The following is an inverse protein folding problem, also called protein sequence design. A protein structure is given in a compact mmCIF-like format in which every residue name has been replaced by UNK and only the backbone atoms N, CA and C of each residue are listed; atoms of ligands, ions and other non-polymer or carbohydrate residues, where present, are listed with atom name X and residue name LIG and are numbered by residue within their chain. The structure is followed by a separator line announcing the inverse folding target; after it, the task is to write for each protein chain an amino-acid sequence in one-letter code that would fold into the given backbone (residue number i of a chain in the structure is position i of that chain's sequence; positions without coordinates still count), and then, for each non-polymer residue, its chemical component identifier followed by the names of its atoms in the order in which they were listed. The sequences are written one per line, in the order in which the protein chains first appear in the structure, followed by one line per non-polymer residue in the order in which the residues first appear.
data_IF_379115430729
#
_entry.id   IF_379115430729
#
_cell.length_a   1.000
_cell.length_b   1.000
_cell.length_c   1.000
_cell.angle_alpha   90.00
_cell.angle_beta   90.00
_cell.angle_gamma   90.00
#
_symmetry.space_group_name_H-M   'P 1'
#
loop_
_entity.id
_entity.type
_entity.pdbx_description
1 polymer ?
#
# COMPACT_ATOMS: atom_id res chain seq x y z
N UNK A 1 -27.38 58.05 50.53
CA UNK A 1 -26.41 57.45 50.01
C UNK A 1 -26.54 56.05 49.18
N UNK A 2 -26.99 55.56 48.20
CA UNK A 2 -27.13 54.32 47.92
C UNK A 2 -25.73 53.38 47.50
N UNK A 3 -25.69 52.37 48.25
CA UNK A 3 -24.45 51.66 48.24
C UNK A 3 -24.91 50.50 47.03
N UNK A 4 -24.01 50.67 45.87
CA UNK A 4 -24.03 49.44 45.00
C UNK A 4 -23.31 48.27 45.11
N UNK A 5 -23.77 47.13 45.07
CA UNK A 5 -23.19 46.22 45.23
C UNK A 5 -23.27 45.28 44.18
N UNK A 6 -21.42 45.20 43.35
CA UNK A 6 -21.64 44.88 42.12
C UNK A 6 -21.18 43.05 42.54
N UNK A 7 -21.94 42.43 41.73
CA UNK A 7 -21.78 41.21 41.73
C UNK A 7 -21.02 40.28 40.69
N UNK A 8 -20.08 40.31 41.02
CA UNK A 8 -18.99 38.86 39.85
C UNK A 8 -19.51 37.52 39.60
N UNK A 9 -19.88 37.68 38.62
CA UNK A 9 -19.81 36.21 37.89
C UNK A 9 -18.56 35.56 37.28
N UNK A 10 -18.38 34.53 38.25
CA UNK A 10 -17.51 33.97 37.42
C UNK A 10 -17.88 33.18 36.37
N UNK A 11 -17.59 33.32 35.51
CA UNK A 11 -18.09 31.94 34.39
C UNK A 11 -16.81 30.99 34.22
N UNK A 12 -17.09 29.77 34.80
CA UNK A 12 -16.90 28.32 34.73
C UNK A 12 -16.38 27.75 33.42
N UNK A 13 -15.06 28.28 32.94
CA UNK A 13 -14.94 27.68 31.52
C UNK A 13 -14.47 25.81 31.61
N UNK A 14 -15.58 25.32 31.25
CA UNK A 14 -15.39 23.69 30.00
C UNK A 14 -14.64 23.46 29.81
N UNK A 15 -13.58 22.72 31.15
CA UNK A 15 -12.31 22.00 30.22
C UNK A 15 -12.36 20.70 29.50
N UNK A 16 -12.28 20.84 28.17
CA UNK A 16 -12.17 19.44 27.65
C UNK A 16 -11.54 18.56 28.21
N UNK A 17 -11.67 17.26 28.37
CA UNK A 17 -10.88 16.43 29.00
C UNK A 17 -9.72 15.48 27.90
N UNK A 18 -8.74 15.80 27.88
CA UNK A 18 -7.94 15.04 26.60
C UNK A 18 -8.44 13.21 26.48
N UNK A 19 -8.86 12.80 25.38
CA UNK A 19 -9.28 11.61 25.24
C UNK A 19 -7.95 11.10 25.05
N UNK A 20 -7.55 9.67 26.46
CA UNK A 20 -6.83 8.75 26.45
C UNK A 20 -6.59 8.09 25.56
N UNK A 21 -5.65 7.84 24.84
CA UNK A 21 -5.48 6.47 23.65
C UNK A 21 -4.79 5.63 24.20
N UNK A 22 -5.21 4.27 24.05
CA UNK A 22 -4.51 2.84 25.28
C UNK A 22 -4.14 2.32 23.45
N UNK A 23 -2.83 1.21 23.64
CA UNK A 23 -2.93 0.52 22.37
C UNK A 23 -2.83 -1.05 22.88
N UNK A 24 -3.71 -1.82 22.00
CA UNK A 24 -3.84 -3.41 22.44
C UNK A 24 -3.05 -4.03 21.52
N UNK A 25 -1.94 -5.48 21.80
CA UNK A 25 -1.61 -6.09 20.53
C UNK A 25 -2.67 -7.09 20.03
N UNK A 26 -3.20 -6.57 19.13
CA UNK A 26 -4.25 -7.70 18.90
C UNK A 26 -3.68 -8.98 17.45
N UNK A 27 -2.52 -8.65 17.23
CA UNK A 27 -1.28 -10.16 16.45
C UNK A 27 -0.33 -9.78 16.71
N UNK A 28 0.53 -11.21 16.86
CA UNK A 28 2.18 -11.26 16.74
C UNK A 28 2.20 -12.31 16.19
N UNK A 29 3.60 -12.70 15.96
CA UNK A 29 4.32 -13.34 14.66
C UNK A 29 4.38 -13.34 13.59
N UNK A 30 4.22 -11.68 12.94
CA UNK A 30 4.88 -11.40 11.97
C UNK A 30 6.01 -11.38 11.59
N UNK A 31 6.14 -11.63 10.14
CA UNK A 31 7.55 -11.51 9.40
C UNK A 31 8.13 -10.06 8.91
N UNK A 32 8.48 -8.91 9.19
CA UNK A 32 8.44 -7.64 9.01
C UNK A 32 7.32 -7.27 8.38
N UNK A 33 5.86 -6.84 9.03
CA UNK A 33 5.04 -6.30 8.43
C UNK A 33 5.29 -4.86 8.03
N UNK A 34 4.92 -4.32 7.23
CA UNK A 34 5.07 -3.38 6.10
C UNK A 34 3.96 -2.44 5.88
N UNK A 35 2.84 -3.13 6.02
CA UNK A 35 1.33 -2.41 5.36
C UNK A 35 -0.09 -3.48 6.35
N UNK A 36 -0.73 -2.91 6.61
CA UNK A 36 -2.15 -3.64 6.38
C UNK A 36 -3.70 -2.84 5.41
N UNK A 37 -4.15 -3.53 5.35
CA UNK A 37 -5.33 -3.40 4.57
C UNK A 37 -6.46 -4.00 4.18
N UNK A 38 -7.58 -3.41 4.09
CA UNK A 38 -8.85 -3.76 4.01
C UNK A 38 -9.73 -3.57 2.94
N UNK A 39 -9.89 -4.50 2.06
CA UNK A 39 -10.91 -4.19 0.86
C UNK A 39 -12.11 -3.09 0.93
N UNK A 40 -12.20 -2.40 0.11
CA UNK A 40 -13.76 -1.91 0.18
C UNK A 40 -14.89 -2.21 0.57
N UNK A 41 -15.53 -1.79 1.82
CA UNK A 41 -16.66 -2.65 2.65
C UNK A 41 -16.53 -3.88 3.16
N UNK A 42 -14.97 -3.82 3.72
CA UNK A 42 -15.10 -5.31 4.38
C UNK A 42 -14.48 -4.44 5.87
N UNK A 43 -15.16 -5.45 6.75
CA UNK A 43 -15.32 -4.89 7.85
C UNK A 43 -14.49 -5.95 8.70
N UNK A 44 -14.45 -7.21 8.59
CA UNK A 44 -13.98 -8.05 9.15
C UNK A 44 -12.55 -8.63 9.16
N UNK A 45 -12.05 -8.33 7.72
CA UNK A 45 -10.62 -9.10 7.37
C UNK A 45 -9.61 -8.03 7.25
N UNK A 46 -8.20 -8.01 7.92
CA UNK A 46 -7.46 -7.33 7.53
C UNK A 46 -6.26 -7.77 7.12
N UNK A 47 -5.53 -7.52 6.07
CA UNK A 47 -5.00 -7.97 5.06
C UNK A 47 -3.63 -7.33 5.58
N UNK A 48 -2.47 -7.93 6.14
CA UNK A 48 -1.17 -7.74 6.66
C UNK A 48 0.06 -8.16 5.47
N UNK A 49 0.58 -7.16 5.27
CA UNK A 49 1.62 -7.10 4.17
C UNK A 49 2.97 -7.59 4.70
N UNK A 50 3.22 -8.97 4.90
CA UNK A 50 5.14 -9.40 5.65
C UNK A 50 6.12 -8.78 4.37
N UNK A 51 6.76 -8.02 4.63
CA UNK A 51 7.82 -7.72 3.21
C UNK A 51 8.57 -8.81 2.99
N UNK A 52 9.48 -9.70 3.77
CA UNK A 52 9.54 -11.07 3.88
C UNK A 52 9.95 -11.87 4.38
N UNK A 53 10.13 -12.97 4.34
CA UNK A 53 10.93 -13.61 5.48
C UNK A 53 12.22 -14.43 4.38
N UNK A 54 13.11 -14.76 4.03
CA UNK A 54 14.35 -14.80 3.51
C UNK A 54 14.35 -14.05 2.38
N UNK A 55 14.02 -14.95 1.12
CA UNK A 55 13.31 -14.35 -0.24
C UNK A 55 11.77 -14.53 -0.95
N UNK A 56 10.61 -14.30 0.38
CA UNK A 56 9.87 -14.97 0.35
C UNK A 56 8.69 -13.81 0.93
N UNK A 57 8.09 -13.21 0.31
CA UNK A 57 7.04 -12.32 0.35
C UNK A 57 5.36 -12.70 1.12
N UNK A 58 4.85 -12.14 2.30
CA UNK A 58 3.38 -12.49 2.73
C UNK A 58 2.46 -11.77 2.52
N UNK A 59 1.11 -12.23 2.05
CA UNK A 59 -0.18 -11.74 2.84
C UNK A 59 -1.11 -12.04 3.76
N UNK A 60 -1.14 -11.75 4.80
CA UNK A 60 -1.49 -12.42 5.99
C UNK A 60 -3.15 -11.92 5.98
N UNK A 61 -4.13 -12.84 6.78
CA UNK A 61 -5.59 -12.08 6.54
C UNK A 61 -5.72 -12.30 8.24
N UNK A 62 -5.45 -11.23 8.67
CA UNK A 62 -6.59 -11.29 10.42
C UNK A 62 -8.03 -10.89 10.55
N UNK A 63 -8.89 -12.15 10.84
CA UNK A 63 -10.17 -11.83 11.01
C UNK A 63 -10.76 -11.28 12.71
N UNK A 64 -11.15 -10.22 12.16
CA UNK A 64 -11.93 -9.21 13.70
C UNK A 64 -12.93 -10.62 14.08
N UNK A 65 -13.81 -11.05 13.34
CA UNK A 65 -14.80 -12.19 14.35
C UNK A 65 -14.26 -13.08 14.63
N UNK A 66 -13.02 -13.79 14.74
CA UNK A 66 -12.15 -15.19 14.74
C UNK A 66 -11.09 -14.35 16.19
N UNK A 67 -10.46 -13.47 15.59
CA UNK A 67 -9.82 -12.80 16.79
C UNK A 67 -8.26 -13.43 16.00
N UNK A 68 -8.08 -13.98 15.18
CA UNK A 68 -7.02 -14.43 14.94
C UNK A 68 -6.49 -14.30 13.66
N UNK A 69 -5.35 -14.99 13.21
CA UNK A 69 -5.09 -14.85 11.76
C UNK A 69 -5.32 -16.30 11.03
N UNK A 70 -5.71 -16.34 9.45
CA UNK A 70 -6.14 -17.28 8.84
C UNK A 70 -4.65 -18.15 9.14
N UNK A 71 -5.09 -19.37 8.92
CA UNK A 71 -4.05 -20.36 8.88
C UNK A 71 -3.39 -20.58 7.80
N UNK A 72 -3.90 -20.54 6.41
CA UNK A 72 -3.25 -19.90 5.14
C UNK A 72 -3.12 -18.73 5.09
N UNK A 73 -2.39 -18.25 4.43
CA UNK A 73 -1.86 -16.95 3.61
C UNK A 73 -2.76 -16.66 2.66
N UNK A 74 -2.84 -15.31 2.55
CA UNK A 74 -4.12 -15.05 0.98
C UNK A 74 -2.81 -14.78 -0.06
N UNK A 75 -1.53 -14.66 -0.13
CA UNK A 75 -0.98 -15.00 -1.06
C UNK A 75 0.73 -14.78 -0.76
N UNK A 76 1.45 -15.66 -1.25
CA UNK A 76 3.05 -16.03 -0.96
C UNK A 76 3.59 -15.35 -2.46
N UNK A 77 4.66 -14.89 -2.48
CA UNK A 77 5.51 -13.92 -3.31
C UNK A 77 6.99 -15.00 -3.17
N UNK A 78 7.38 -15.50 -4.23
CA UNK A 78 8.69 -15.63 -4.15
C UNK A 78 9.78 -15.10 -5.02
N UNK A 79 10.67 -15.22 -4.47
CA UNK A 79 11.80 -14.51 -5.33
C UNK A 79 12.01 -13.33 -5.70
N UNK A 80 11.49 -12.42 -4.35
CA UNK A 80 11.48 -10.82 -3.99
C UNK A 80 12.48 -10.43 -3.28
N UNK A 81 13.18 -9.40 -3.90
CA UNK A 81 14.35 -8.95 -3.42
C UNK A 81 15.11 -8.63 -1.75
N UNK A 82 15.75 -8.70 -1.74
CA UNK A 82 16.28 -8.84 -0.50
C UNK A 82 17.06 -7.58 -0.41
N UNK A 83 17.26 -6.70 -0.66
CA UNK A 83 17.94 -5.55 -0.51
C UNK A 83 16.91 -4.49 0.78
N UNK A 84 18.18 -3.55 0.93
CA UNK A 84 17.76 -2.68 2.02
C UNK A 84 15.95 -2.88 2.37
N UNK A 85 15.44 -1.56 1.82
CA UNK A 85 13.81 -1.17 1.41
C UNK A 85 13.02 -2.09 0.64
N UNK A 86 13.64 -3.53 -0.33
CA UNK A 86 12.78 -4.27 -0.93
C UNK A 86 12.29 -5.18 -0.38
N UNK A 87 11.46 -5.84 -1.03
CA UNK A 87 11.02 -6.91 -0.68
C UNK A 87 8.95 -6.89 -1.31
N UNK A 88 8.04 -7.22 -0.87
CA UNK A 88 6.45 -7.06 -1.20
C UNK A 88 6.48 -5.68 -0.24
N UNK A 89 6.22 -5.07 -0.91
CA UNK A 89 5.80 -3.29 0.10
C UNK A 89 4.13 -3.04 0.05
N UNK A 90 3.30 -3.39 -0.77
CA UNK A 90 1.74 -3.29 -0.53
C UNK A 90 0.77 -4.07 -1.79
N UNK A 91 -0.25 -3.49 -0.86
CA UNK A 91 -1.10 -4.54 -2.07
C UNK A 91 -2.37 -3.24 -2.03
N UNK A 92 -3.12 -3.04 -3.03
CA UNK A 92 -4.09 -2.63 -3.15
C UNK A 92 -5.58 -3.13 -3.90
N UNK A 93 -6.33 -2.80 -3.33
CA UNK A 93 -7.64 -4.06 -3.78
C UNK A 93 -8.79 -2.89 -4.88
N UNK A 94 -8.81 -3.70 -5.69
CA UNK A 94 -9.80 -2.72 -6.62
C UNK A 94 -11.44 -2.15 -5.95
N UNK A 95 -11.51 -1.27 -6.50
CA UNK A 95 -12.76 -0.74 -5.79
C UNK A 95 -13.84 -1.61 -5.65
N UNK A 96 -14.19 -2.81 -6.70
CA UNK A 96 -14.99 -3.29 -7.17
C UNK A 96 -15.02 -4.70 -6.26
N UNK A 97 -13.72 -4.95 -5.33
CA UNK A 97 -13.12 -6.35 -5.56
C UNK A 97 -13.70 -7.20 -4.52
N UNK A 98 -14.89 -6.35 -4.17
CA UNK A 98 -16.00 -7.79 -3.79
C UNK A 98 -16.61 -8.75 -4.91
N UNK A 99 -17.01 -7.95 -5.60
CA UNK A 99 -17.31 -8.60 -7.24
C UNK A 99 -16.61 -9.32 -8.14
N UNK A 100 -15.14 -8.30 -8.01
CA UNK A 100 -14.37 -8.65 -9.52
C UNK A 100 -13.25 -9.71 -8.81
N UNK A 101 -12.86 -9.33 -7.29
CA UNK A 101 -11.66 -10.24 -7.01
C UNK A 101 -10.39 -9.96 -7.63
N UNK A 102 -10.36 -8.44 -7.88
CA UNK A 102 -8.96 -8.00 -8.34
C UNK A 102 -8.21 -6.56 -7.56
N UNK A 103 -6.87 -7.16 -7.18
CA UNK A 103 -6.29 -6.17 -6.51
C UNK A 103 -4.90 -6.15 -7.10
N UNK A 104 -3.92 -5.57 -6.41
CA UNK A 104 -2.52 -4.97 -7.37
C UNK A 104 -1.78 -5.58 -6.32
N UNK A 105 -0.41 -5.73 -6.41
CA UNK A 105 1.25 -6.01 -5.41
C UNK A 105 1.81 -4.91 -5.81
N UNK A 106 2.69 -4.38 -5.12
CA UNK A 106 3.97 -4.02 -5.13
C UNK A 106 5.08 -4.33 -4.80
N UNK A 107 6.13 -4.94 -5.29
CA UNK A 107 7.25 -5.68 -4.82
C UNK A 107 8.28 -5.48 -5.35
N UNK A 108 9.50 -5.76 -4.71
CA UNK A 108 10.74 -5.37 -5.83
C UNK A 108 11.13 -7.22 -6.15
N UNK A 109 11.46 -7.42 -7.75
CA UNK A 109 11.74 -8.46 -8.09
C UNK A 109 13.50 -9.09 -8.06
N UNK A 110 13.91 -10.28 -7.23
CA UNK A 110 15.17 -10.10 -7.37
C UNK A 110 15.81 -10.30 -8.90
N UNK A 111 14.50 -11.46 -9.83
CA UNK A 111 15.55 -11.73 -10.88
C UNK A 111 15.13 -10.81 -12.04
N UNK A 112 14.88 -9.54 -11.39
CA UNK A 112 15.04 -8.39 -12.30
C UNK A 112 15.76 -7.06 -11.69
N UNK A 113 16.84 -7.17 -10.76
CA UNK A 113 17.61 -7.04 -10.21
C UNK A 113 17.71 -6.03 -9.39
N UNK A 114 16.67 -6.02 -8.39
CA UNK A 114 15.44 -5.31 -7.45
C UNK A 114 14.39 -4.61 -8.16
N UNK A 115 14.45 -3.87 -9.17
CA UNK A 115 13.29 -3.39 -10.28
C UNK A 115 11.71 -3.49 -9.31
N UNK A 116 11.07 -2.55 -9.40
CA UNK A 116 9.62 -2.42 -8.63
C UNK A 116 8.64 -3.16 -9.99
N UNK A 117 7.75 -4.17 -9.67
CA UNK A 117 7.20 -4.34 -10.60
C UNK A 117 5.81 -4.08 -9.55
N UNK A 118 4.76 -3.19 -10.64
CA UNK A 118 3.20 -3.41 -10.28
C UNK A 118 2.23 -4.55 -11.10
N UNK A 119 1.62 -4.99 -10.56
CA UNK A 119 1.05 -6.47 -11.15
C UNK A 119 0.01 -6.46 -10.51
N UNK A 120 -1.34 -6.98 -11.42
CA UNK A 120 -2.68 -7.13 -11.48
C UNK A 120 -3.00 -8.55 -10.86
N UNK A 121 -3.75 -9.24 -10.10
CA UNK A 121 -3.93 -9.94 -9.46
C UNK A 121 -5.72 -10.31 -9.20
N UNK A 122 -6.06 -11.74 -9.50
CA UNK A 122 -7.06 -11.78 -8.75
C UNK A 122 -7.47 -13.32 -7.99
N UNK A 123 -8.61 -13.28 -7.35
CA UNK A 123 -8.82 -14.49 -6.47
C UNK A 123 -8.73 -15.67 -7.26
N UNK A 124 -7.88 -16.62 -6.38
CA UNK A 124 -7.90 -18.45 -6.96
C UNK A 124 -9.25 -18.76 -6.04
N UNK A 125 -9.99 -18.69 -4.82
CA UNK A 125 -11.04 -18.74 -3.66
C UNK A 125 -10.80 -17.85 -3.38
N UNK A 126 -11.77 -18.17 -2.46
CA UNK A 126 -12.18 -17.20 -0.79
C UNK A 126 -11.04 -16.85 0.12
N UNK A 127 -10.70 -16.11 0.42
CA UNK A 127 -9.41 -15.34 1.31
C UNK A 127 -7.87 -16.47 0.97
N UNK A 128 -8.24 -16.68 -0.96
CA UNK A 128 -6.63 -17.10 -1.57
C UNK A 128 -6.41 -16.19 -3.10
N UNK A 129 -5.68 -15.87 -3.37
CA UNK A 129 -5.30 -15.06 -4.62
C UNK A 129 -4.83 -16.50 -5.58
N UNK A 130 -4.33 -16.20 -6.41
CA UNK A 130 -3.73 -16.49 -7.44
C UNK A 130 -2.03 -15.87 -7.03
N UNK A 131 -1.18 -16.92 -7.01
CA UNK A 131 0.31 -16.73 -7.19
C UNK A 131 0.98 -16.00 -8.16
N UNK A 132 0.15 -15.89 -9.17
CA UNK A 132 0.53 -15.43 -11.05
C UNK A 132 -0.01 -14.17 -11.08
N UNK A 133 0.47 -13.31 -11.71
CA UNK A 133 -0.56 -11.88 -12.57
C UNK A 133 -1.43 -12.49 -13.10
N UNK A 134 -2.30 -11.76 -13.45
CA UNK A 134 -2.94 -11.91 -14.47
C UNK A 134 -2.33 -10.88 -15.27
N UNK A 135 -1.43 -9.77 -15.36
CA UNK A 135 -1.38 -8.99 -16.08
C UNK A 135 -0.10 -7.90 -15.43
N UNK A 136 1.11 -8.06 -15.77
CA UNK A 136 2.10 -6.84 -15.59
C UNK A 136 1.25 -5.31 -15.20
N UNK A 137 0.94 -4.09 -14.95
CA UNK A 137 0.84 -2.74 -15.40
C UNK A 137 2.11 -2.39 -15.71
N UNK A 138 3.34 -2.22 -15.36
CA UNK A 138 4.86 -1.70 -15.40
C UNK A 138 5.61 -2.55 -14.26
N UNK A 139 6.56 -2.45 -15.13
CA UNK A 139 8.15 -2.78 -14.16
C UNK A 139 9.03 -1.29 -14.29
N UNK A 140 9.60 -0.68 -13.10
CA UNK A 140 10.43 0.05 -13.13
C UNK A 140 12.01 0.04 -12.27
N UNK A 141 12.83 0.16 -12.78
CA UNK A 141 14.26 0.01 -12.99
C UNK A 141 14.28 1.00 -11.70
N UNK A 142 15.41 -0.20 -10.72
CA UNK A 142 15.72 0.09 -9.27
C UNK A 142 16.98 0.34 -9.19
N UNK A 143 17.91 1.53 -9.42
CA UNK A 143 18.91 1.89 -9.38
C UNK A 143 19.66 1.34 -8.20
N UNK A 144 18.97 1.29 -6.81
CA UNK A 144 19.69 0.79 -5.46
C UNK A 144 18.42 0.30 -4.57
N UNK A 145 18.68 -0.43 -3.55
CA UNK A 145 17.68 -0.75 -2.95
C UNK A 145 17.07 -0.19 -1.67
N UNK A 146 17.33 1.32 -1.83
CA UNK A 146 17.06 2.05 -0.81
C UNK A 146 15.94 3.15 -1.60
N UNK A 147 15.10 4.02 -0.95
CA UNK A 147 14.14 5.01 -1.71
C UNK A 147 13.36 4.33 -2.77
N UNK A 148 12.52 3.02 -2.56
CA UNK A 148 11.78 2.23 -3.73
C UNK A 148 10.45 2.67 -3.90
N UNK A 149 10.07 3.87 -2.60
CA UNK A 149 8.72 4.23 -2.71
C UNK A 149 8.21 2.51 -1.70
N UNK A 150 7.12 2.66 -2.33
CA UNK A 150 5.89 1.31 -1.93
C UNK A 150 4.90 1.33 -1.52
N UNK A 151 3.68 2.45 -1.78
CA UNK A 151 2.79 2.90 -1.15
C UNK A 151 1.52 3.18 -2.54
N UNK A 152 0.65 1.92 -2.43
CA UNK A 152 -0.86 1.89 -3.18
C UNK A 152 -1.60 1.92 -2.56
N UNK A 153 -2.73 2.84 -3.36
CA UNK A 153 -4.51 2.55 -2.87
C UNK A 153 -5.43 3.52 -3.83
N UNK A 154 -6.78 3.12 -4.57
CA UNK A 154 -7.45 3.48 -5.16
C UNK A 154 -8.04 4.91 -4.45
N UNK A 155 -7.78 5.85 -5.66
CA UNK A 155 -8.23 7.48 -4.57
C UNK A 155 -9.90 7.41 -5.19
N UNK A 156 -10.79 8.23 -4.56
CA UNK A 156 -12.34 8.33 -4.42
C UNK A 156 -12.81 8.52 -6.29
N UNK A 157 -11.63 9.21 -7.00
CA UNK A 157 -11.74 8.97 -8.60
C UNK A 157 -11.74 7.54 -8.93
N UNK A 158 -11.63 6.78 -8.19
CA UNK A 158 -11.52 5.16 -9.18
C UNK A 158 -9.84 4.83 -9.61
N UNK A 159 -9.13 5.76 -9.53
CA UNK A 159 -7.84 5.54 -9.96
C UNK A 159 -6.69 5.26 -8.81
N UNK A 160 -5.98 4.26 -9.33
CA UNK A 160 -4.75 3.60 -8.80
C UNK A 160 -3.44 4.54 -8.30
N UNK A 161 -3.34 5.00 -7.48
CA UNK A 161 -2.30 5.84 -7.06
C UNK A 161 -1.00 4.90 -6.39
N UNK A 162 -0.07 5.45 -6.92
CA UNK A 162 1.33 4.07 -7.19
C UNK A 162 2.46 5.26 -6.44
N UNK A 163 3.20 5.09 -4.94
CA UNK A 163 4.56 6.09 -4.98
C UNK A 163 5.06 5.16 -5.31
N UNK A 164 6.36 6.05 -5.83
CA UNK A 164 7.47 5.89 -6.46
C UNK A 164 8.56 6.74 -5.40
N UNK A 165 9.69 6.08 -5.38
CA UNK A 165 10.95 6.98 -4.22
C UNK A 165 11.81 7.19 -5.34
N UNK A 166 12.65 7.99 -5.29
CA UNK A 166 13.76 8.51 -6.43
C UNK A 166 14.70 7.37 -6.80
N UNK A 167 14.88 6.17 -6.36
CA UNK A 167 15.64 5.21 -6.42
C UNK A 167 16.58 4.61 -5.84
N UNK A 168 16.78 5.85 -4.53
CA UNK A 168 17.54 5.95 -3.75
C UNK A 168 18.87 6.82 -3.20
N UNK A 169 19.71 6.15 -2.79
CA UNK A 169 20.94 6.76 -2.22
C UNK A 169 20.73 8.25 -1.66
N UNK A 170 21.63 8.61 -1.33
CA UNK A 170 21.66 10.20 -0.62
C UNK A 170 21.67 11.21 -1.78
N UNK A 171 20.57 12.14 -1.99
CA UNK A 171 20.91 13.37 -2.54
C UNK A 171 19.79 13.20 -4.06
N UNK A 172 19.18 12.33 -4.19
CA UNK A 172 18.89 11.89 -5.61
C UNK A 172 20.18 11.84 -6.83
N UNK A 173 21.01 10.82 -6.51
CA UNK A 173 22.46 10.86 -7.51
C UNK A 173 21.24 10.19 -8.96
N UNK A 174 21.68 11.01 -10.16
CA UNK A 174 20.98 11.17 -11.36
C UNK A 174 20.13 11.81 -11.50
N UNK A 175 19.52 12.63 -10.26
CA UNK A 175 18.57 14.00 -10.63
C UNK A 175 17.13 13.33 -10.96
N UNK A 176 17.11 12.11 -10.94
CA UNK A 176 15.55 11.72 -11.58
C UNK A 176 14.35 12.00 -10.98
N UNK A 177 14.49 12.40 -9.85
CA UNK A 177 12.76 13.25 -9.26
C UNK A 177 12.68 14.29 -10.43
N UNK A 178 13.72 15.00 -10.40
CA UNK A 178 13.26 16.47 -11.46
C UNK A 178 13.02 15.80 -12.68
N UNK A 179 13.46 14.94 -12.82
CA UNK A 179 13.32 14.48 -14.68
C UNK A 179 11.21 14.15 -14.81
N UNK A 180 10.86 15.59 -15.49
CA UNK A 180 9.20 14.79 -15.72
C UNK A 180 9.02 14.45 -16.79
N UNK A 181 9.97 14.29 -17.80
CA UNK A 181 10.11 14.15 -19.14
C UNK A 181 10.24 12.53 -19.52
N UNK A 182 11.01 11.74 -18.25
CA UNK A 182 11.41 10.13 -18.92
C UNK A 182 11.60 9.59 -17.92
N UNK A 183 11.37 9.71 -16.37
CA UNK A 183 11.60 9.23 -15.37
C UNK A 183 10.40 8.97 -14.63
N UNK A 184 9.76 7.71 -14.16
CA UNK A 184 8.55 7.24 -13.20
C UNK A 184 9.38 7.45 -11.72
N UNK A 185 10.64 7.45 -11.30
CA UNK A 185 10.89 7.63 -10.05
C UNK A 185 10.94 8.95 -9.51
N UNK A 186 10.66 9.18 -8.03
CA UNK A 186 10.51 10.43 -7.18
C UNK A 186 8.75 10.95 -7.48
N UNK A 187 7.92 9.83 -8.21
CA UNK A 187 6.73 11.05 -8.21
C UNK A 187 5.77 9.85 -7.65
N UNK A 188 4.82 10.31 -7.65
CA UNK A 188 3.29 9.94 -7.02
C UNK A 188 2.54 9.56 -8.55
N UNK A 189 2.14 8.78 -9.04
CA UNK A 189 1.61 8.09 -10.68
C UNK A 189 0.04 7.95 -9.93
N UNK A 190 -0.29 8.05 -11.11
CA UNK A 190 -1.73 7.52 -10.99
C UNK A 190 -2.82 7.43 -12.45
N UNK A 191 -2.56 5.82 -12.15
CA UNK A 191 -2.97 5.25 -13.54
C UNK A 191 -4.50 5.00 -13.75
N UNK A 192 -5.38 5.05 -15.04
CA UNK A 192 -6.32 4.02 -15.10
C UNK A 192 -6.21 2.77 -15.47
N UNK A 193 -6.54 1.58 -14.55
CA UNK A 193 -6.51 0.43 -14.54
C UNK A 193 -7.50 -0.78 -15.55
N UNK A 194 -8.31 0.21 -15.56
CA UNK A 194 -9.44 -0.11 -16.62
C UNK A 194 -9.39 0.19 -17.90
N UNK A 195 -8.40 0.52 -18.15
CA UNK A 195 -8.05 1.06 -19.68
C UNK A 195 -6.48 0.72 -20.10
N UNK A 196 -6.22 0.93 -21.38
CA UNK A 196 -4.94 0.40 -21.99
C UNK A 196 -4.26 1.33 -22.78
N UNK A 197 -3.70 2.58 -22.82
CA UNK A 197 -3.41 3.56 -23.62
C UNK A 197 -1.93 3.29 -24.59
N UNK A 198 -1.25 1.85 -23.83
CA UNK A 198 -0.67 1.44 -24.83
C UNK A 198 -0.54 0.15 -25.17
N UNK A 199 -2.04 0.09 -26.42
CA UNK A 199 -2.05 -1.62 -26.68
C UNK A 199 -1.05 -2.52 -27.80
N UNK A 200 -0.12 -1.49 -28.21
CA UNK A 200 1.47 -2.21 -28.83
C UNK A 200 2.58 -2.46 -27.61
N UNK A 201 2.48 -2.34 -26.34
CA UNK A 201 3.69 -2.67 -25.70
C UNK A 201 3.36 -2.71 -23.98
N UNK A 202 3.72 -4.77 -24.48
CA UNK A 202 3.57 -5.60 -23.71
C UNK A 202 4.22 -5.42 -21.81
N UNK A 203 5.03 -4.58 -22.00
CA UNK A 203 5.71 -3.80 -20.75
C UNK A 203 4.72 -2.56 -20.00
N UNK A 204 3.60 -2.04 -20.73
CA UNK A 204 2.63 -1.42 -20.30
C UNK A 204 0.97 -1.48 -20.41
N UNK A 205 0.54 -1.82 -19.72
CA UNK A 205 -0.82 -2.16 -18.95
C UNK A 205 -1.72 -1.48 -18.67
N UNK A 206 -2.10 -0.49 -19.11
CA UNK A 206 -2.41 0.96 -18.20
C UNK A 206 -3.02 2.15 -18.82
N UNK A 207 -4.35 3.14 -18.68
CA UNK A 207 -4.56 4.01 -19.18
C UNK A 207 -3.95 5.53 -18.59
N UNK A 208 -3.39 6.71 -19.17
CA UNK A 208 -3.14 7.72 -18.13
C UNK A 208 -4.77 8.55 -17.52
N UNK A 209 -5.28 8.79 -17.38
CA UNK A 209 -6.24 9.44 -16.63
C UNK A 209 -6.39 10.89 -17.49
N UNK A 210 -7.17 11.45 -18.36
CA UNK A 210 -7.40 12.30 -18.84
C UNK A 210 -6.97 13.60 -17.97
#
# INVERSE_FOLDING_TARGET
MRHAAAIAVCLASQGFAQSTWTTELFVSGLARPVSVKSPPGDMDRIFIVEQRSGSTGRVRIYKNSTGALNTQNFVVVNGVSTGSEQGLLDIAFHPDFADNGIFYMHHNQASLGGDTVIAEYGLFAEDVANPTPIRTLFVENQPFSNHNGGWMDFGPDGYLYISLGDGGSAGDPGNRAQDITSQMLGKMLRLDVDGDDFPGDPDRNYAIPA
#
